data_IF_211495723788
#
_entry.id   IF_211495723788
#
_cell.length_a   1.000
_cell.length_b   1.000
_cell.length_c   1.000
_cell.angle_alpha   90.00
_cell.angle_beta   90.00
_cell.angle_gamma   90.00
#
_symmetry.space_group_name_H-M   'P 1'
#
loop_
_entity.id
_entity.type
_entity.pdbx_description
1 polymer ?
#
# COMPACT_ATOMS: atom_id res chain seq x y z
N UNK A 1 -21.79 -3.06 -7.72
CA UNK A 1 -20.69 -3.14 -6.45
C UNK A 1 -19.86 -4.18 -6.81
N UNK A 2 -18.20 -4.13 -6.67
CA UNK A 2 -17.70 -5.34 -6.55
C UNK A 2 -17.54 -6.01 -4.96
N UNK A 3 -17.82 -7.34 -5.62
CA UNK A 3 -17.97 -8.01 -3.91
C UNK A 3 -16.54 -8.25 -3.51
N UNK A 4 -16.48 -7.78 -1.66
CA UNK A 4 -15.12 -7.93 -1.02
C UNK A 4 -14.99 -9.52 -1.21
N UNK A 5 -13.19 -9.40 -1.40
CA UNK A 5 -12.57 -10.30 -1.15
C UNK A 5 -11.33 -10.44 -0.53
N UNK A 6 -11.31 -9.14 0.17
CA UNK A 6 -9.77 -9.58 0.96
C UNK A 6 -10.17 -9.14 2.53
N UNK A 7 -9.23 -9.58 2.88
CA UNK A 7 -7.90 -10.70 3.37
C UNK A 7 -8.82 -12.12 2.99
N UNK A 8 -8.21 -12.80 2.10
CA UNK A 8 -8.90 -14.38 2.36
C UNK A 8 -9.06 -15.37 3.07
N UNK A 9 -9.78 -14.94 3.89
CA UNK A 9 -9.38 -15.36 5.58
C UNK A 9 -9.97 -16.99 5.98
N UNK A 10 -9.60 -18.34 5.87
CA UNK A 10 -9.63 -19.35 6.61
C UNK A 10 -11.33 -19.29 6.86
N UNK A 11 -12.60 -20.01 6.63
CA UNK A 11 -13.68 -20.05 7.15
C UNK A 11 -14.43 -20.32 8.14
N UNK A 12 -12.91 -20.22 9.44
CA UNK A 12 -12.61 -20.78 10.95
C UNK A 12 -12.81 -19.20 11.46
N UNK A 13 -12.22 -18.22 10.49
CA UNK A 13 -12.43 -16.58 11.51
C UNK A 13 -13.77 -16.15 10.95
N UNK A 14 -14.37 -15.40 12.31
CA UNK A 14 -15.38 -15.21 12.13
C UNK A 14 -15.36 -13.48 11.34
N UNK A 15 -14.38 -13.28 10.61
CA UNK A 15 -14.00 -12.21 10.04
C UNK A 15 -14.32 -12.33 8.29
N UNK A 16 -15.45 -11.48 7.76
CA UNK A 16 -16.00 -11.15 6.22
C UNK A 16 -14.59 -10.59 5.83
N UNK A 17 -14.41 -10.82 4.59
CA UNK A 17 -13.83 -9.95 3.50
C UNK A 17 -14.43 -8.73 3.91
N UNK A 18 -13.50 -7.62 3.92
CA UNK A 18 -13.93 -6.45 4.48
C UNK A 18 -13.79 -5.61 3.43
N UNK A 19 -12.91 -5.92 2.31
CA UNK A 19 -12.58 -5.02 1.18
C UNK A 19 -12.59 -5.97 -0.04
N UNK A 20 -12.73 -5.14 -1.33
CA UNK A 20 -12.95 -5.57 -2.64
C UNK A 20 -11.25 -5.06 -2.73
N UNK A 21 -10.06 -6.30 -3.49
CA UNK A 21 -8.85 -6.03 -3.93
C UNK A 21 -8.86 -6.72 -5.19
N UNK A 22 -8.47 -6.03 -6.95
CA UNK A 22 -8.30 -6.94 -7.65
C UNK A 22 -6.93 -6.59 -8.38
N UNK A 23 -6.30 -6.95 -8.47
CA UNK A 23 -4.64 -6.73 -9.09
C UNK A 23 -4.62 -6.27 -10.19
N UNK A 24 -5.69 -6.53 -11.34
CA UNK A 24 -6.17 -6.50 -13.28
C UNK A 24 -6.45 -5.12 -12.93
N UNK A 25 -6.93 -4.20 -11.88
CA UNK A 25 -6.87 -2.79 -12.31
C UNK A 25 -6.04 -1.67 -12.04
N UNK A 26 -4.38 -2.81 -11.91
CA UNK A 26 -3.79 -1.76 -11.94
C UNK A 26 -2.80 -2.07 -13.11
N UNK A 27 -2.07 -0.87 -13.56
CA UNK A 27 -1.36 -0.78 -15.01
C UNK A 27 -0.47 -1.98 -14.97
N UNK A 28 -0.07 -3.11 -15.86
CA UNK A 28 0.82 -3.95 -15.80
C UNK A 28 1.91 -3.82 -15.47
N UNK A 29 2.49 -2.86 -15.74
CA UNK A 29 4.19 -1.96 -15.31
C UNK A 29 4.37 -1.94 -13.50
N UNK A 30 3.44 -1.26 -13.07
CA UNK A 30 3.09 -1.20 -11.40
C UNK A 30 2.46 -2.60 -11.04
N UNK A 31 2.12 -2.96 -11.37
CA UNK A 31 0.82 -4.68 -10.97
C UNK A 31 2.17 -5.59 -9.91
N UNK A 32 3.02 -5.78 -10.50
CA UNK A 32 4.37 -6.71 -10.36
C UNK A 32 4.52 -6.31 -9.16
N UNK A 33 4.87 -5.01 -9.11
CA UNK A 33 5.60 -3.93 -7.55
C UNK A 33 4.54 -4.17 -6.64
N UNK A 34 3.23 -3.74 -6.93
CA UNK A 34 1.83 -3.91 -5.69
C UNK A 34 1.87 -5.23 -5.43
N UNK A 35 1.53 -6.72 -6.29
CA UNK A 35 1.71 -8.16 -5.52
C UNK A 35 2.69 -8.38 -4.89
N UNK A 36 4.32 -7.67 -5.36
CA UNK A 36 5.14 -8.20 -4.07
C UNK A 36 5.23 -6.86 -2.50
N UNK A 37 4.89 -6.31 -3.00
CA UNK A 37 4.33 -5.53 -1.40
C UNK A 37 3.15 -6.23 -0.96
N UNK A 38 2.22 -6.83 -1.83
CA UNK A 38 1.11 -7.74 -0.46
C UNK A 38 1.63 -8.83 -0.65
N UNK A 39 2.79 -9.76 -1.24
CA UNK A 39 3.36 -10.71 -0.31
C UNK A 39 4.23 -10.57 0.70
N UNK A 40 4.56 -9.41 0.79
CA UNK A 40 5.65 -8.82 1.95
C UNK A 40 4.28 -8.63 3.01
N UNK A 41 3.21 -7.74 2.92
CA UNK A 41 2.42 -7.87 4.26
C UNK A 41 2.10 -8.89 4.70
N UNK A 42 1.66 -9.99 3.66
CA UNK A 42 0.82 -11.70 4.25
C UNK A 42 2.72 -11.70 4.97
N UNK A 43 3.70 -11.99 4.07
CA UNK A 43 4.89 -12.28 5.12
C UNK A 43 4.97 -11.28 6.64
N UNK A 44 5.15 -10.41 6.79
CA UNK A 44 4.89 -10.14 7.89
C UNK A 44 3.58 -10.16 8.93
N UNK A 45 2.55 -10.29 8.23
CA UNK A 45 1.78 -11.34 8.81
C UNK A 45 1.83 -12.30 9.56
N UNK A 46 1.97 -13.71 8.52
CA UNK A 46 2.19 -14.70 9.12
C UNK A 46 4.21 -14.71 10.30
N UNK A 47 4.72 -14.15 9.83
CA UNK A 47 5.92 -13.75 10.83
C UNK A 47 5.34 -13.23 12.35
N UNK A 48 4.53 -12.76 12.38
CA UNK A 48 3.99 -12.28 13.79
C UNK A 48 2.85 -13.02 14.17
N UNK A 49 2.20 -14.22 13.42
CA UNK A 49 1.91 -15.25 13.81
C UNK A 49 2.43 -16.54 14.72
N UNK A 50 3.51 -17.25 13.68
CA UNK A 50 5.17 -17.64 13.90
C UNK A 50 5.51 -16.76 15.46
N UNK A 51 5.84 -16.01 15.76
CA UNK A 51 6.10 -15.29 16.84
C UNK A 51 5.48 -15.03 17.73
N UNK A 52 3.76 -15.34 17.71
CA UNK A 52 3.31 -15.58 18.90
C UNK A 52 3.71 -17.43 19.40
N UNK A 53 3.76 -18.15 18.10
CA UNK A 53 4.33 -19.78 18.87
C UNK A 53 5.54 -19.63 19.12
N UNK A 54 6.48 -19.06 19.04
CA UNK A 54 7.88 -18.32 19.10
C UNK A 54 7.87 -18.19 21.29
N UNK A 55 6.87 -17.04 21.34
CA UNK A 55 7.02 -16.36 22.79
C UNK A 55 5.78 -17.85 23.50
N UNK A 56 5.55 -18.30 22.65
CA UNK A 56 4.77 -19.62 23.78
C UNK A 56 5.60 -20.41 24.29
N UNK A 57 6.66 -20.84 23.10
CA UNK A 57 7.59 -21.81 23.09
C UNK A 57 8.80 -21.16 24.40
N UNK A 58 9.07 -20.18 24.46
CA UNK A 58 9.79 -19.17 25.33
C UNK A 58 8.51 -19.51 27.17
N UNK A 59 7.96 -19.16 27.13
CA UNK A 59 6.87 -19.05 27.93
C UNK A 59 7.16 -20.32 28.50
N UNK A 60 6.47 -21.53 27.87
CA UNK A 60 7.10 -23.02 28.58
C UNK A 60 8.62 -23.10 28.48
N UNK A 61 9.58 -22.86 27.77
CA UNK A 61 10.68 -22.89 28.30
C UNK A 61 11.22 -22.61 29.71
N UNK A 62 10.37 -21.97 30.11
CA UNK A 62 10.92 -20.90 31.34
C UNK A 62 11.06 -19.92 31.49
N UNK A 63 10.63 -18.99 30.35
CA UNK A 63 10.85 -17.76 30.03
C UNK A 63 9.25 -16.93 30.59
N UNK A 64 9.26 -15.58 31.34
CA UNK A 64 7.98 -14.89 31.10
C UNK A 64 7.55 -14.41 30.61
N UNK A 65 5.99 -14.73 31.05
CA UNK A 65 4.33 -14.57 30.05
C UNK A 65 4.64 -13.35 28.91
N UNK A 66 5.23 -11.91 29.40
CA UNK A 66 5.11 -10.79 28.76
C UNK A 66 5.51 -11.17 27.58
N UNK A 67 6.16 -11.56 27.20
CA UNK A 67 6.38 -11.63 25.57
C UNK A 67 5.48 -12.11 25.01
N UNK A 68 4.76 -13.17 25.18
CA UNK A 68 3.60 -14.07 24.64
C UNK A 68 2.45 -13.00 24.67
N UNK A 69 2.05 -12.42 25.94
CA UNK A 69 0.89 -11.40 25.86
C UNK A 69 1.16 -10.42 24.96
N UNK A 70 2.15 -10.14 25.02
CA UNK A 70 2.94 -8.70 24.04
C UNK A 70 3.08 -9.14 22.79
N UNK A 71 2.86 -10.44 22.26
CA UNK A 71 2.78 -10.98 20.64
C UNK A 71 1.87 -11.40 20.98
N UNK A 72 0.58 -11.33 21.61
CA UNK A 72 -0.99 -11.53 21.23
C UNK A 72 -1.33 -10.24 20.68
N UNK A 73 -1.05 -8.74 21.37
CA UNK A 73 -0.78 -7.71 21.04
C UNK A 73 -0.94 -7.23 19.33
N UNK A 74 0.91 -7.40 19.19
CA UNK A 74 1.15 -7.25 17.94
C UNK A 74 0.88 -8.01 16.76
N UNK A 75 0.18 -9.31 16.97
CA UNK A 75 -0.88 -9.59 16.14
C UNK A 75 -1.85 -9.17 15.48
N UNK A 76 -2.97 -8.78 16.58
CA UNK A 76 -3.82 -8.37 16.60
C UNK A 76 -4.09 -6.93 16.01
N UNK A 77 -3.38 -5.93 16.78
CA UNK A 77 -3.08 -4.71 16.13
C UNK A 77 -2.36 -4.23 15.16
N UNK A 78 -1.27 -5.12 15.17
CA UNK A 78 -0.22 -4.62 14.11
C UNK A 78 -0.41 -4.88 12.35
N UNK A 79 -1.35 -6.15 12.72
CA UNK A 79 -1.91 -6.69 11.25
C UNK A 79 -2.70 -5.95 10.63
N UNK A 80 -3.89 -5.68 11.37
CA UNK A 80 -4.99 -4.66 10.67
C UNK A 80 -4.44 -3.43 10.27
N UNK A 81 -3.47 -2.59 11.47
CA UNK A 81 -2.85 -1.69 11.25
C UNK A 81 -1.70 -1.55 9.72
N UNK A 82 -1.03 -1.95 9.65
CA UNK A 82 -0.21 -2.15 8.81
C UNK A 82 -0.59 -2.21 7.24
N UNK A 83 -1.93 -3.20 7.36
CA UNK A 83 -2.82 -3.25 5.95
C UNK A 83 -3.53 -2.15 5.59
N UNK A 84 -4.12 -1.08 6.67
CA UNK A 84 -4.83 0.33 6.52
C UNK A 84 -3.71 1.43 6.25
N UNK A 85 -2.60 1.14 7.07
CA UNK A 85 -1.59 2.45 7.31
C UNK A 85 -0.86 2.54 6.28
N UNK A 86 -0.39 1.21 5.20
CA UNK A 86 0.80 1.57 4.53
C UNK A 86 0.35 0.73 2.79
N UNK A 87 -0.67 -0.45 3.07
CA UNK A 87 -0.84 -1.47 2.02
C UNK A 87 -2.13 -0.56 1.34
N UNK A 88 -2.60 -0.30 2.09
CA UNK A 88 -4.11 0.42 1.29
C UNK A 88 -3.86 1.78 0.65
N UNK A 89 -2.57 2.75 1.16
CA UNK A 89 -2.51 3.75 0.72
C UNK A 89 -1.26 3.12 -1.03
N UNK A 90 -0.57 2.47 -0.57
CA UNK A 90 0.10 1.94 -1.72
C UNK A 90 -0.69 1.57 -2.80
N UNK A 91 -1.69 0.36 -2.67
CA UNK A 91 -2.53 -0.01 -3.43
C UNK A 91 -3.55 1.16 -4.14
N UNK A 92 -3.97 2.31 -3.52
CA UNK A 92 -4.95 3.34 -3.85
C UNK A 92 -3.62 4.28 -4.81
N UNK A 93 -2.74 4.77 -4.28
CA UNK A 93 -1.55 5.20 -5.17
C UNK A 93 -1.36 4.10 -6.47
N UNK A 94 -1.14 3.08 -6.84
CA UNK A 94 -0.86 2.21 -7.61
C UNK A 94 -2.08 2.19 -8.93
N UNK A 95 -2.95 2.50 -8.29
CA UNK A 95 -4.42 2.37 -9.14
C UNK A 95 -4.63 3.82 -9.57
N UNK A 96 -4.71 4.75 -8.68
CA UNK A 96 -4.80 6.37 -9.10
C UNK A 96 -3.82 7.03 -9.71
N UNK A 97 -2.78 7.08 -9.71
CA UNK A 97 -1.37 7.54 -9.89
C UNK A 97 -1.40 8.43 -8.94
N UNK A 98 -1.70 8.51 -8.22
CA UNK A 98 -1.90 9.43 -6.97
C UNK A 98 -0.38 10.07 -5.95
N UNK A 99 0.01 11.30 -6.58
CA UNK A 99 1.57 11.89 -5.31
C UNK A 99 1.32 11.49 -4.10
N UNK A 100 -0.30 11.76 -3.44
CA UNK A 100 -0.59 12.46 -1.91
C UNK A 100 -0.66 10.56 -1.25
N UNK A 101 -0.95 9.70 -1.95
CA UNK A 101 -1.18 8.48 -1.49
C UNK A 101 0.44 7.67 -1.60
N UNK A 102 1.00 8.10 -2.71
CA UNK A 102 2.47 7.57 -2.55
C UNK A 102 3.09 7.96 -1.62
N UNK A 103 3.12 9.51 -1.17
CA UNK A 103 3.87 10.23 -0.17
C UNK A 103 3.54 10.14 1.41
N UNK A 104 2.21 9.40 1.71
CA UNK A 104 1.92 8.39 2.95
C UNK A 104 2.37 7.55 3.11
N UNK A 105 2.40 7.01 2.24
CA UNK A 105 3.05 5.36 2.41
C UNK A 105 4.33 5.52 2.20
N UNK A 106 5.17 6.30 2.05
CA UNK A 106 7.27 6.42 2.19
C UNK A 106 6.82 6.62 3.53
N UNK A 107 5.66 7.82 4.25
CA UNK A 107 6.25 7.91 5.92
C UNK A 107 6.21 6.64 6.58
N UNK A 108 4.97 6.45 6.44
CA UNK A 108 4.53 4.90 7.32
C UNK A 108 5.14 3.80 6.98
N UNK A 109 5.77 3.64 5.34
CA UNK A 109 6.32 2.42 5.16
C UNK A 109 7.67 2.49 5.85
N UNK A 110 7.99 3.63 6.03
CA UNK A 110 9.50 4.25 6.84
C UNK A 110 9.46 3.59 8.11
N UNK A 111 8.47 4.42 8.53
CA UNK A 111 8.15 3.82 10.44
C UNK A 111 8.20 2.10 10.59
N UNK A 112 7.60 0.96 9.71
CA UNK A 112 7.74 -0.06 9.52
C UNK A 112 8.75 -0.65 9.08
N UNK A 113 9.86 -0.27 8.47
CA UNK A 113 11.03 -0.62 8.14
C UNK A 113 12.29 -0.86 9.52
N UNK A 114 12.08 1.01 10.07
CA UNK A 114 12.21 0.85 11.45
C UNK A 114 11.96 0.04 12.24
N UNK A 115 10.57 -0.34 12.76
CA UNK A 115 9.88 -1.42 13.25
C UNK A 115 10.58 -2.68 13.56
N UNK A 116 10.57 -2.77 12.08
CA UNK A 116 11.02 -4.69 11.97
C UNK A 116 12.41 -4.90 12.01
N UNK A 117 13.32 -3.69 11.92
CA UNK A 117 14.69 -3.68 12.53
C UNK A 117 14.37 -3.97 14.15
N UNK A 118 14.12 -2.87 14.73
CA UNK A 118 13.81 -3.67 15.80
C UNK A 118 13.44 -4.53 16.38
N UNK A 119 12.44 -5.20 15.89
CA UNK A 119 12.01 -6.47 15.45
C UNK A 119 12.47 -7.74 15.74
N UNK A 120 13.77 -7.30 14.70
CA UNK A 120 14.61 -8.54 14.23
C UNK A 120 15.62 -8.81 15.46
N UNK A 121 15.66 -7.24 15.65
CA UNK A 121 16.68 -7.45 17.25
C UNK A 121 16.49 -7.86 18.12
N UNK A 122 14.94 -8.01 18.46
CA UNK A 122 14.43 -8.38 19.59
C UNK A 122 14.45 -7.78 21.07
N UNK A 123 14.45 -7.05 21.43
CA UNK A 123 14.39 -6.22 22.88
C UNK A 123 13.37 -7.00 23.44
N UNK A 124 14.25 -7.81 24.83
CA UNK A 124 13.25 -8.48 25.92
C UNK A 124 12.35 -7.64 26.80
N UNK A 125 11.36 -8.08 26.18
CA UNK A 125 9.75 -7.84 26.83
C UNK A 125 8.88 -6.80 25.97
N UNK A 126 9.63 -6.84 24.64
CA UNK A 126 8.56 -6.15 23.27
C UNK A 126 7.73 -7.07 22.85
N UNK A 127 7.90 -8.74 23.06
CA UNK A 127 6.52 -9.58 22.77
C UNK A 127 6.80 -10.17 21.13
N UNK A 128 8.67 -9.92 21.31
CA UNK A 128 9.34 -10.81 19.91
C UNK A 128 10.33 -11.30 20.03
N UNK A 129 10.52 -12.49 19.53
CA UNK A 129 11.89 -13.70 19.55
C UNK A 129 12.64 -13.20 18.43
N UNK A 130 13.05 -11.82 18.62
CA UNK A 130 14.72 -11.74 17.73
C UNK A 130 15.65 -11.90 18.17
N UNK A 131 16.99 -11.88 17.65
CA UNK A 131 18.09 -11.80 17.59
C UNK A 131 18.96 -12.24 19.31
N UNK A 132 18.27 -10.87 20.00
CA UNK A 132 19.09 -10.91 21.52
C UNK A 132 18.15 -11.92 22.59
N UNK A 133 17.15 -12.06 22.18
CA UNK A 133 16.04 -12.81 22.88
C UNK A 133 16.51 -14.16 22.52
N UNK A 134 16.54 -14.78 21.14
CA UNK A 134 16.81 -15.90 20.76
C UNK A 134 17.95 -16.68 21.27
N UNK A 135 19.19 -15.97 21.40
CA UNK A 135 20.27 -16.01 21.73
C UNK A 135 20.66 -16.56 23.39
N UNK A 136 19.79 -15.37 23.89
CA UNK A 136 20.08 -15.63 25.23
C UNK A 136 19.31 -16.52 25.84
N UNK A 137 18.26 -17.15 24.88
CA UNK A 137 17.54 -18.22 25.56
C UNK A 137 18.13 -19.46 25.38
N UNK A 138 19.26 -19.62 24.21
CA UNK A 138 19.71 -21.16 24.36
C UNK A 138 20.20 -21.89 25.47
N UNK A 139 21.01 -20.79 26.26
CA UNK A 139 21.07 -20.94 27.45
C UNK A 139 20.43 -21.98 28.78
N UNK A 140 19.17 -21.74 28.74
CA UNK A 140 18.22 -21.58 29.70
C UNK A 140 17.13 -23.57 29.03
N UNK A 141 16.98 -23.01 27.71
CA UNK A 141 16.04 -23.99 27.22
C UNK A 141 16.29 -23.91 25.86
N UNK A 142 17.18 -24.87 25.55
CA UNK A 142 17.65 -25.27 23.98
C UNK A 142 16.50 -25.37 22.64
N UNK A 143 15.52 -26.23 23.26
CA UNK A 143 14.32 -26.63 22.40
C UNK A 143 13.50 -25.52 22.34
N UNK A 144 13.15 -24.88 23.27
CA UNK A 144 12.86 -23.66 23.33
C UNK A 144 13.24 -22.61 22.25
N UNK A 145 14.50 -22.20 22.16
CA UNK A 145 15.28 -21.52 21.70
C UNK A 145 15.76 -21.87 19.72
N UNK A 146 15.39 -22.88 19.31
CA UNK A 146 15.32 -23.22 18.09
C UNK A 146 13.96 -23.07 17.71
N UNK A 147 12.94 -23.53 18.55
CA UNK A 147 11.79 -22.52 17.71
C UNK A 147 11.55 -21.29 17.78
N UNK A 148 12.04 -20.76 18.48
CA UNK A 148 11.98 -18.86 18.73
C UNK A 148 12.86 -18.68 17.44
N UNK A 149 14.44 -19.06 16.97
CA UNK A 149 15.04 -19.16 15.55
C UNK A 149 14.05 -18.70 14.64
N UNK A 150 13.01 -19.76 14.28
CA UNK A 150 12.35 -19.70 13.07
C UNK A 150 11.41 -18.00 12.76
N UNK A 151 10.65 -17.62 13.92
CA UNK A 151 10.68 -16.01 14.07
C UNK A 151 11.57 -14.93 13.61
N UNK A 152 12.19 -15.13 14.63
CA UNK A 152 13.68 -14.38 14.26
C UNK A 152 13.84 -14.49 12.56
N UNK A 153 14.89 -15.27 12.22
CA UNK A 153 14.65 -15.42 11.01
C UNK A 153 13.96 -14.47 10.02
N UNK A 154 12.74 -14.74 10.19
CA UNK A 154 11.34 -14.10 9.43
C UNK A 154 11.76 -12.48 9.97
N UNK A 155 11.51 -12.40 11.08
CA UNK A 155 11.63 -10.98 11.01
C UNK A 155 13.11 -10.32 10.63
N UNK A 156 13.78 -11.13 10.70
CA UNK A 156 15.33 -10.19 9.25
C UNK A 156 15.13 -10.50 7.89
N UNK A 157 14.38 -11.52 7.51
CA UNK A 157 13.92 -11.11 6.17
C UNK A 157 13.05 -10.35 5.67
N UNK A 158 11.84 -9.77 6.90
CA UNK A 158 10.90 -8.86 6.80
C UNK A 158 11.41 -7.65 6.72
N UNK A 159 12.37 -7.17 7.60
CA UNK A 159 13.45 -6.58 7.52
C UNK A 159 13.87 -5.77 6.18
N UNK A 160 15.04 -6.72 6.00
CA UNK A 160 15.52 -6.86 4.38
C UNK A 160 14.59 -6.58 3.40
N UNK A 161 13.44 -7.49 3.36
CA UNK A 161 12.97 -7.57 2.25
C UNK A 161 11.78 -6.20 2.01
N UNK A 162 11.23 -5.93 3.48
CA UNK A 162 10.89 -4.11 3.47
C UNK A 162 12.22 -3.17 3.00
N UNK A 163 13.17 -3.13 3.36
CA UNK A 163 14.32 -1.94 3.48
C UNK A 163 13.93 -2.21 1.55
N UNK A 164 14.45 -3.23 0.65
CA UNK A 164 14.36 -3.82 -0.95
C UNK A 164 13.34 -2.76 -1.15
N UNK A 165 12.08 -3.21 -1.00
CA UNK A 165 11.07 -2.84 -1.47
C UNK A 165 10.77 -1.70 -0.96
N UNK A 166 10.97 -0.39 -0.18
CA UNK A 166 11.27 0.74 0.18
C UNK A 166 12.09 1.26 -0.97
N UNK A 167 13.53 0.64 -1.03
CA UNK A 167 13.90 1.00 -2.48
C UNK A 167 13.64 1.14 -3.89
N UNK A 168 12.62 0.10 -4.26
CA UNK A 168 12.00 -0.11 -5.43
C UNK A 168 11.09 1.11 -5.65
N UNK A 169 10.25 0.67 -4.89
CA UNK A 169 9.10 2.26 -4.71
C UNK A 169 9.76 3.24 -5.19
N UNK A 170 10.37 3.79 -4.63
CA UNK A 170 11.24 5.16 -4.43
C UNK A 170 12.10 5.39 -6.07
N UNK A 171 12.73 4.14 -6.07
CA UNK A 171 12.88 4.81 -7.31
C UNK A 171 12.28 4.43 -8.75
N UNK A 172 10.92 3.74 -8.61
CA UNK A 172 9.86 3.35 -9.59
C UNK A 172 8.98 4.82 -9.68
N UNK A 173 8.81 5.87 -8.25
CA UNK A 173 8.36 7.18 -8.09
C UNK A 173 9.48 8.04 -8.47
N UNK A 174 10.79 7.98 -8.33
CA UNK A 174 11.94 9.17 -8.87
C UNK A 174 12.08 8.69 -10.60
N UNK A 175 12.16 7.62 -10.93
CA UNK A 175 11.84 7.26 -12.89
C UNK A 175 11.18 7.82 -13.62
N UNK A 176 9.89 7.93 -13.33
CA UNK A 176 8.39 8.22 -13.76
C UNK A 176 8.43 9.74 -13.42
N UNK A 177 9.69 10.57 -13.56
CA UNK A 177 9.73 11.88 -13.45
C UNK A 177 8.59 12.91 -12.63
N UNK A 178 7.89 12.34 -11.79
CA UNK A 178 6.39 13.35 -11.66
C UNK A 178 6.75 13.85 -10.20
N UNK A 179 7.66 13.99 -9.31
CA UNK A 179 7.60 14.31 -8.44
C UNK A 179 7.93 15.79 -7.38
N UNK A 180 8.10 16.64 -7.86
CA UNK A 180 7.66 18.57 -7.38
C UNK A 180 6.78 19.12 -7.83
N UNK A 181 6.50 19.56 -9.43
CA UNK A 181 5.37 19.91 -10.40
C UNK A 181 4.39 19.37 -10.31
N UNK A 182 4.15 17.96 -10.17
CA UNK A 182 2.92 17.31 -10.70
C UNK A 182 2.43 17.38 -8.73
N UNK A 183 2.84 17.35 -8.16
CA UNK A 183 2.46 17.26 -6.38
C UNK A 183 2.32 18.52 -6.12
N UNK A 184 2.90 19.40 -6.50
CA UNK A 184 2.56 20.61 -6.61
C UNK A 184 1.04 21.27 -7.42
N UNK A 185 1.21 20.97 -8.44
CA UNK A 185 -0.45 20.97 -9.60
C UNK A 185 -1.48 20.25 -8.72
N UNK A 186 -1.41 19.00 -8.03
CA UNK A 186 -2.43 18.17 -7.41
C UNK A 186 -2.54 18.94 -5.94
N UNK A 187 -1.59 19.78 -5.53
CA UNK A 187 -2.36 20.06 -4.57
C UNK A 187 -2.86 21.95 -4.80
N UNK A 188 -2.42 22.20 -5.67
CA UNK A 188 -2.68 23.93 -6.38
C UNK A 188 -3.93 23.76 -6.48
N UNK A 189 -4.29 22.85 -7.39
CA UNK A 189 -5.26 22.19 -8.21
C UNK A 189 -6.93 21.91 -7.54
N UNK A 190 -6.57 21.85 -6.39
CA UNK A 190 -7.60 21.32 -5.25
C UNK A 190 -8.42 19.88 -5.64
N UNK A 191 -7.68 19.02 -6.50
CA UNK A 191 -8.44 17.86 -6.96
C UNK A 191 -8.88 17.13 -5.86
N UNK A 192 -8.73 17.13 -4.89
CA UNK A 192 -8.71 16.16 -3.71
C UNK A 192 -10.35 17.07 -3.43
N UNK A 193 -10.76 18.18 -3.35
CA UNK A 193 -12.23 18.56 -2.90
C UNK A 193 -13.28 18.60 -3.59
N UNK A 194 -13.21 19.06 -5.17
CA UNK A 194 -14.36 19.76 -5.10
C UNK A 194 -15.25 19.52 -6.67
N UNK A 195 -16.42 18.87 -6.05
CA UNK A 195 -17.94 19.11 -6.80
C UNK A 195 -18.00 20.00 -8.30
N UNK A 196 -17.45 21.28 -8.01
CA UNK A 196 -17.26 21.66 -9.19
C UNK A 196 -16.33 21.28 -10.41
N UNK A 197 -15.39 20.49 -10.29
CA UNK A 197 -14.45 20.01 -11.50
C UNK A 197 -15.83 18.57 -11.97
N UNK A 198 -16.71 18.57 -11.33
CA UNK A 198 -17.75 17.73 -12.09
C UNK A 198 -18.51 18.46 -12.83
N UNK A 199 -19.21 19.76 -12.15
CA UNK A 199 -19.93 20.49 -13.00
C UNK A 199 -18.99 21.23 -13.84
N UNK A 200 -18.02 22.03 -14.39
CA UNK A 200 -17.10 22.98 -14.91
C UNK A 200 -16.63 21.21 -16.05
N UNK A 201 -16.61 20.47 -16.04
CA UNK A 201 -16.65 18.99 -17.19
C UNK A 201 -18.13 19.12 -17.77
N UNK A 202 -18.99 19.41 -16.92
CA UNK A 202 -20.14 19.48 -17.73
C UNK A 202 -20.45 20.80 -18.40
N UNK A 203 -20.33 21.58 -17.71
CA UNK A 203 -20.15 22.73 -18.90
C UNK A 203 -19.83 23.10 -19.94
N UNK A 204 -18.31 22.85 -20.21
CA UNK A 204 -17.25 22.48 -21.17
C UNK A 204 -17.84 20.89 -22.05
N UNK A 205 -18.87 19.93 -21.57
CA UNK A 205 -19.50 19.33 -22.36
C UNK A 205 -20.56 19.89 -23.16
N UNK A 206 -21.64 20.75 -22.75
CA UNK A 206 -22.61 21.32 -23.31
C UNK A 206 -21.65 22.19 -24.36
N UNK A 207 -20.80 23.22 -24.21
CA UNK A 207 -20.28 24.34 -24.78
C UNK A 207 -19.52 23.36 -26.19
N UNK A 208 -19.17 22.32 -25.92
CA UNK A 208 -18.32 21.57 -27.04
C UNK A 208 -19.77 21.30 -28.11
N UNK A 209 -21.36 20.94 -27.34
CA UNK A 209 -22.50 20.52 -28.05
C UNK A 209 -23.06 21.85 -29.52
N UNK A 210 -22.62 22.80 -28.59
CA UNK A 210 -23.08 24.29 -29.25
C UNK A 210 -22.62 24.91 -30.47
N UNK A 211 -20.81 24.24 -30.83
CA UNK A 211 -20.22 24.76 -31.34
C UNK A 211 -20.19 23.41 -32.53
N UNK A 212 -20.65 22.27 -32.11
CA UNK A 212 -20.54 21.25 -33.13
C UNK A 212 -22.33 21.59 -34.48
N UNK A 213 -22.88 22.60 -33.61
CA UNK A 213 -23.95 23.11 -34.45
C UNK A 213 -24.14 24.45 -35.24
N UNK A 214 -22.64 24.89 -34.83
CA UNK A 214 -22.66 26.26 -35.86
C UNK A 214 -21.99 26.10 -36.81
N UNK A 215 -21.55 24.42 -37.17
CA UNK A 215 -20.20 24.35 -38.07
C UNK A 215 -21.03 24.18 -39.77
N UNK A 216 -22.28 24.07 -39.30
CA UNK A 216 -23.29 23.24 -40.98
C UNK A 216 -23.38 24.52 -41.83
N UNK A 217 -23.31 25.51 -41.49
CA UNK A 217 -24.10 26.58 -42.48
C UNK A 217 -23.18 27.68 -43.08
N UNK A 218 -22.62 27.09 -44.25
CA UNK A 218 -22.36 28.11 -45.57
C UNK A 218 -21.22 27.02 -47.17
N UNK A 219 -22.09 26.97 -47.86
CA UNK A 219 -21.40 26.98 -49.08
C UNK A 219 -22.42 26.90 -49.94
N UNK A 220 -22.81 28.29 -51.19
CA UNK A 220 -23.38 28.40 -51.84
C UNK A 220 -22.75 29.30 -53.25
N UNK A 221 -21.85 29.33 -53.90
CA UNK A 221 -20.82 29.42 -54.68
C UNK A 221 -21.52 30.80 -55.47
N UNK A 222 -20.47 32.08 -55.64
CA UNK A 222 -20.83 33.39 -56.06
C UNK A 222 -21.11 33.41 -57.46
N UNK A 223 -21.96 34.16 -58.23
CA UNK A 223 -22.14 34.98 -59.50
C UNK A 223 -21.85 35.93 -60.02
N UNK A 224 -21.23 35.65 -60.82
CA UNK A 224 -20.64 37.09 -61.63
C UNK A 224 -21.78 37.78 -62.44
N UNK A 225 -21.80 39.09 -62.46
CA UNK A 225 -22.93 40.09 -63.25
C UNK A 225 -21.80 40.78 -64.33
N UNK A 226 -22.15 40.31 -65.61
CA UNK A 226 -21.32 41.62 -66.63
C UNK A 226 -22.63 42.23 -67.13
N UNK A 227 -22.18 43.52 -67.23
CA UNK A 227 -22.47 44.61 -67.81
C UNK A 227 -23.08 45.75 -67.37
N UNK A 228 -22.06 47.17 -67.19
CA UNK A 228 -22.20 48.24 -67.63
C UNK A 228 -23.30 48.69 -68.94
N UNK A 229 -23.74 49.59 -68.42
CA UNK A 229 -23.89 50.65 -70.44
C UNK A 229 -23.11 51.74 -70.14
N UNK A 230 -22.56 51.74 -70.96
CA UNK A 230 -21.94 53.07 -71.67
C UNK A 230 -21.31 54.38 -71.15
#
# INVERSE_FOLDING_TARGET
>A
MAENNFPPLPRFIPLKPCFYQDFNEIPDQSRTMCKRLYHLWILNSATLAVNLIGCLAWMCGGGGATNFGMAILWLILFTPCSYVCWFRPIYKAFKTDSSFNFMAFFFVFMAQVVISIIQAVGIPGWGVCGWLATITFFSTNIGSAVVMLIPTIMFTAVAVLSFIALTKVHNLYRGSGGSMSKAQEEWTTGAWKNPHVQQAAQQAAMGAAQGAMEGQQYSAPPTYNYNDPM
#
